data_IF_891583503916
#
_entry.id   IF_891583503916
#
_cell.length_a   1.000
_cell.length_b   1.000
_cell.length_c   1.000
_cell.angle_alpha   90.00
_cell.angle_beta   90.00
_cell.angle_gamma   90.00
#
_symmetry.space_group_name_H-M   'P 1'
#
loop_
_entity.id
_entity.type
_entity.pdbx_description
1 polymer ?
#
# COMPACT_ATOMS: atom_id res chain seq x y z
N UNK A 1 -18.48 0.60 4.08
CA UNK A 1 -18.52 0.83 3.08
C UNK A 1 -16.45 0.41 2.33
N UNK A 2 -16.43 0.01 1.19
CA UNK A 2 -15.20 0.19 0.79
C UNK A 2 -14.39 1.31 0.55
N UNK A 3 -13.35 1.39 0.96
CA UNK A 3 -13.07 2.96 0.79
C UNK A 3 -12.72 3.42 -0.93
N UNK A 4 -12.32 2.49 -1.64
CA UNK A 4 -12.10 2.78 -3.22
C UNK A 4 -13.10 1.00 -4.23
N UNK A 5 -13.21 1.61 -5.21
CA UNK A 5 -13.67 0.82 -6.25
C UNK A 5 -12.67 0.73 -7.05
N UNK A 6 -12.76 -0.70 -8.00
CA UNK A 6 -11.30 -0.88 -9.10
C UNK A 6 -11.04 0.52 -10.16
N UNK A 7 -12.49 0.72 -10.80
CA UNK A 7 -11.86 1.73 -11.38
C UNK A 7 -11.21 3.22 -10.56
N UNK A 8 -11.51 3.18 -9.94
CA UNK A 8 -11.38 4.43 -8.87
C UNK A 8 -9.62 4.31 -8.34
N UNK A 9 -9.22 3.03 -8.09
CA UNK A 9 -7.76 2.87 -8.33
C UNK A 9 -6.65 3.04 -9.47
N UNK A 10 -7.65 2.52 -10.70
CA UNK A 10 -7.09 2.53 -11.78
C UNK A 10 -6.84 4.01 -12.30
N UNK A 11 -8.07 5.08 -11.81
CA UNK A 11 -7.29 6.54 -12.17
C UNK A 11 -7.26 7.62 -11.09
N UNK A 12 -6.26 6.89 -10.00
CA UNK A 12 -5.50 7.67 -8.90
C UNK A 12 -4.09 8.17 -9.69
N UNK A 13 -4.21 9.06 -9.22
CA UNK A 13 -2.53 10.32 -9.83
C UNK A 13 -1.60 9.08 -9.03
N UNK A 14 0.05 9.29 -9.39
CA UNK A 14 0.90 8.26 -8.85
C UNK A 14 1.15 8.71 -7.12
N UNK A 15 0.55 10.13 -6.85
CA UNK A 15 0.70 10.37 -5.60
C UNK A 15 -0.53 9.68 -4.13
N UNK A 16 -1.40 9.43 -4.86
CA UNK A 16 -2.65 9.27 -4.13
C UNK A 16 -2.95 7.84 -4.22
N UNK A 17 -2.15 6.61 -5.53
CA UNK A 17 -1.97 5.28 -5.36
C UNK A 17 -0.67 5.27 -4.14
N UNK A 18 0.40 6.13 -4.12
CA UNK A 18 1.76 5.87 -3.32
C UNK A 18 0.78 5.86 -1.43
N UNK A 19 0.56 7.16 -1.88
CA UNK A 19 -0.11 7.16 -0.06
C UNK A 19 -1.48 6.49 0.16
N UNK A 20 -1.63 5.88 -0.56
CA UNK A 20 -2.80 5.07 -0.03
C UNK A 20 -2.70 3.43 -0.08
N UNK A 21 -1.33 3.03 -1.23
CA UNK A 21 -0.32 1.89 -0.79
C UNK A 21 0.03 2.00 0.43
N UNK A 22 0.66 2.86 1.03
CA UNK A 22 1.63 3.51 2.17
C UNK A 22 0.25 3.22 3.26
N UNK A 23 -0.68 3.96 3.47
CA UNK A 23 -1.41 3.37 4.47
C UNK A 23 -2.43 2.64 4.38
N UNK A 24 -3.21 1.95 3.45
CA UNK A 24 -4.07 0.98 3.28
C UNK A 24 -3.24 -0.36 3.32
N UNK A 25 -1.86 -0.15 3.23
CA UNK A 25 -1.47 -1.61 2.42
C UNK A 25 -0.44 -2.05 3.56
N UNK A 26 0.39 -0.77 3.78
CA UNK A 26 1.74 -1.12 4.64
C UNK A 26 1.51 -0.19 6.40
N UNK A 27 0.21 0.04 6.29
CA UNK A 27 -0.15 0.66 7.77
C UNK A 27 0.53 1.74 7.74
N UNK A 28 1.19 2.58 7.48
CA UNK A 28 1.97 3.87 7.40
C UNK A 28 1.00 5.03 8.03
N UNK A 29 1.28 5.37 8.81
CA UNK A 29 0.40 6.59 9.30
C UNK A 29 1.35 7.79 9.77
N UNK A 30 0.93 9.09 9.99
CA UNK A 30 1.47 10.41 10.30
C UNK A 30 1.06 10.87 11.93
N UNK A 31 2.23 10.49 12.24
CA UNK A 31 2.10 10.80 13.73
C UNK A 31 2.79 12.90 13.68
N UNK A 32 1.83 13.45 14.99
CA UNK A 32 2.21 14.83 15.22
C UNK A 32 2.47 15.18 16.67
N UNK A 33 3.59 15.16 16.98
CA UNK A 33 3.34 15.89 18.31
C UNK A 33 3.09 17.20 18.68
N UNK A 34 2.77 17.64 19.45
CA UNK A 34 1.42 18.84 19.52
C UNK A 34 2.01 19.48 21.24
N UNK A 35 2.91 18.84 22.24
CA UNK A 35 2.36 18.64 23.82
C UNK A 35 2.56 19.45 24.37
N UNK A 36 4.10 20.22 23.81
CA UNK A 36 4.85 21.27 24.21
C UNK A 36 4.85 22.46 24.14
N UNK A 37 5.95 23.70 23.20
CA UNK A 37 6.32 24.62 22.78
C UNK A 37 6.07 24.38 21.35
N UNK A 38 5.32 25.32 20.19
CA UNK A 38 5.05 25.10 18.73
C UNK A 38 6.69 24.83 18.56
N UNK A 39 7.55 25.74 18.84
CA UNK A 39 9.16 24.87 18.30
C UNK A 39 9.66 24.18 18.57
N UNK A 40 9.09 22.94 19.27
CA UNK A 40 8.85 21.76 19.07
C UNK A 40 7.72 20.82 18.51
N UNK A 41 6.78 21.24 18.03
CA UNK A 41 5.73 20.59 17.44
C UNK A 41 6.58 20.02 16.28
N UNK A 42 6.09 18.99 15.85
CA UNK A 42 6.63 17.93 14.77
C UNK A 42 5.83 16.78 14.29
N UNK A 43 5.88 16.35 12.89
CA UNK A 43 5.43 15.00 12.04
C UNK A 43 6.19 14.20 12.03
N UNK A 44 5.54 13.18 12.17
CA UNK A 44 6.94 11.96 11.88
C UNK A 44 5.92 10.88 11.20
N UNK A 45 6.24 10.70 10.05
CA UNK A 45 5.72 9.00 9.14
C UNK A 45 6.27 7.72 10.13
N UNK A 46 5.24 7.06 10.72
CA UNK A 46 5.39 5.76 11.73
C UNK A 46 4.91 4.59 10.94
N UNK A 47 5.64 3.51 11.28
CA UNK A 47 4.60 2.13 11.03
C UNK A 47 4.02 1.77 12.65
N UNK A 48 3.35 2.12 13.02
CA UNK A 48 2.59 1.51 14.26
C UNK A 48 3.40 2.88 14.94
N UNK A 49 4.13 2.55 15.82
CA UNK A 49 5.17 3.65 16.67
C UNK A 49 6.47 3.73 16.20
N UNK A 50 6.79 3.00 15.49
CA UNK A 50 8.39 3.30 15.23
C UNK A 50 8.40 4.12 13.64
N UNK A 51 9.40 5.06 14.45
CA UNK A 51 9.65 6.40 12.98
C UNK A 51 9.99 5.61 11.63
N UNK A 52 9.54 5.80 10.20
CA UNK A 52 9.93 5.53 8.71
C UNK A 52 10.59 6.23 9.15
N UNK A 53 11.95 6.11 9.49
CA UNK A 53 13.38 7.33 9.29
C UNK A 53 13.97 7.19 7.92
N UNK A 54 14.67 7.83 7.32
CA UNK A 54 15.59 8.07 6.12
C UNK A 54 16.75 7.27 6.79
N UNK A 55 17.49 6.29 5.30
CA UNK A 55 18.21 5.08 5.70
C UNK A 55 19.58 6.04 6.02
N UNK A 56 19.89 7.49 6.51
CA UNK A 56 20.92 7.97 6.55
C UNK A 56 21.21 8.03 8.80
N UNK A 57 20.95 7.85 9.40
CA UNK A 57 20.85 7.49 10.51
C UNK A 57 21.67 8.67 11.72
N UNK A 58 20.91 10.20 10.70
CA UNK A 58 21.11 10.99 11.29
C UNK A 58 20.21 12.24 11.50
N UNK A 59 18.55 11.76 11.13
CA UNK A 59 17.48 12.48 11.79
C UNK A 59 16.52 11.47 12.64
N UNK A 60 16.44 12.42 13.32
CA UNK A 60 15.25 11.45 14.11
C UNK A 60 13.66 11.12 13.46
N UNK A 61 13.63 11.62 12.05
CA UNK A 61 12.28 11.14 11.42
C UNK A 61 11.27 12.27 11.62
N UNK A 62 11.54 13.38 11.97
CA UNK A 62 11.16 15.24 12.59
C UNK A 62 10.23 15.63 11.15
N UNK A 63 9.84 16.23 10.91
CA UNK A 63 8.94 17.27 9.98
C UNK A 63 8.78 18.20 10.42
N UNK A 64 8.09 19.10 9.73
CA UNK A 64 7.65 20.41 10.03
C UNK A 64 6.43 20.68 9.91
N UNK A 65 6.29 19.95 8.83
CA UNK A 65 4.54 19.60 8.05
C UNK A 65 4.11 17.96 8.09
N UNK A 66 3.20 17.95 8.17
CA UNK A 66 2.29 16.86 7.85
C UNK A 66 3.17 15.91 5.80
N UNK A 67 3.14 17.15 5.36
CA UNK A 67 3.54 16.35 3.75
C UNK A 67 5.33 16.57 3.50
N UNK A 68 6.12 17.21 4.17
CA UNK A 68 7.36 16.54 4.92
C UNK A 68 7.70 15.63 5.22
N UNK A 69 6.71 14.89 6.36
CA UNK A 69 6.38 13.61 6.86
C UNK A 69 5.94 12.23 5.53
N UNK A 70 5.00 12.77 5.01
CA UNK A 70 5.13 11.95 3.77
C UNK A 70 5.75 11.86 2.41
N UNK A 71 7.10 12.65 2.69
CA UNK A 71 8.26 12.83 1.60
C UNK A 71 9.21 11.39 2.10
N UNK A 72 9.04 11.05 3.14
CA UNK A 72 9.82 10.22 3.74
C UNK A 72 9.17 8.35 3.58
N UNK A 73 7.91 8.55 2.99
CA UNK A 73 7.43 7.13 2.04
C UNK A 73 8.26 6.45 1.40
N UNK A 74 8.77 5.33 1.49
CA UNK A 74 9.35 4.83 0.25
C UNK A 74 8.50 5.00 -0.80
N UNK A 75 9.45 4.79 -2.21
CA UNK A 75 8.92 4.89 -3.66
C UNK A 75 8.62 3.85 -3.99
N UNK A 76 7.44 3.27 -3.59
CA UNK A 76 6.70 1.78 -3.71
C UNK A 76 6.37 1.94 -5.47
N UNK A 77 6.08 3.22 -5.96
CA UNK A 77 6.28 3.28 -7.63
C UNK A 77 7.25 3.61 -8.54
N UNK A 78 8.17 3.33 -8.15
CA UNK A 78 9.90 3.45 -8.87
C UNK A 78 10.58 3.29 -8.33
N UNK A 79 10.51 2.41 -7.03
CA UNK A 79 11.52 1.65 -6.40
C UNK A 79 11.47 0.48 -6.56
N UNK A 80 11.96 -0.91 -7.30
CA UNK A 80 11.25 -2.22 -7.61
C UNK A 80 11.57 -2.76 -6.15
N UNK A 81 12.42 -2.17 -5.15
CA UNK A 81 13.06 -2.83 -3.44
C UNK A 81 11.74 -2.22 -2.67
N UNK A 82 11.51 -1.05 -2.94
CA UNK A 82 10.30 -0.67 -2.21
C UNK A 82 9.19 -1.28 -2.68
N UNK A 83 8.62 -1.43 -3.65
CA UNK A 83 7.65 -2.54 -4.52
C UNK A 83 7.28 -4.23 -3.97
N UNK A 84 8.77 -4.19 -4.30
CA UNK A 84 9.00 -5.88 -3.39
C UNK A 84 8.50 -5.80 -1.25
N UNK A 85 8.74 -4.89 -1.15
CA UNK A 85 8.39 -4.64 0.74
C UNK A 85 6.67 -4.80 0.79
N UNK A 86 5.98 -4.19 -0.34
CA UNK A 86 4.34 -4.43 -0.43
C UNK A 86 4.15 -6.29 -0.68
N UNK A 87 4.95 -6.74 -1.78
CA UNK A 87 4.70 -8.23 -1.79
C UNK A 87 4.95 -8.88 -0.31
N UNK A 88 6.22 -8.28 0.02
CA UNK A 88 6.41 -8.81 1.53
C UNK A 88 5.76 -8.94 2.38
N UNK A 89 4.81 -8.10 2.42
CA UNK A 89 3.60 -7.32 3.43
C UNK A 89 2.71 -8.37 3.27
N UNK A 90 2.34 -8.39 1.78
CA UNK A 90 0.92 -9.13 1.67
C UNK A 90 0.69 -10.36 2.06
N UNK A 91 1.92 -11.01 2.03
CA UNK A 91 2.50 -12.58 1.97
C UNK A 91 2.31 -12.55 3.34
N UNK A 92 2.68 -11.42 4.35
CA UNK A 92 2.44 -11.72 6.01
C UNK A 92 1.33 -11.10 6.29
N UNK A 93 0.38 -10.89 5.22
CA UNK A 93 -1.33 -10.55 5.49
C UNK A 93 -2.08 -12.21 5.33
N UNK A 94 -1.01 -12.81 4.25
CA UNK A 94 -1.54 -14.31 4.14
C UNK A 94 -1.90 -14.65 2.10
N UNK A 95 -1.46 -13.73 1.36
CA UNK A 95 -2.16 -13.39 0.65
C UNK A 95 -1.07 -14.20 -0.36
N UNK A 96 -1.30 -15.44 -1.32
CA UNK A 96 -0.64 -15.56 -2.47
C UNK A 96 -0.12 -14.73 -3.41
N UNK A 97 1.29 -14.69 -4.15
CA UNK A 97 1.34 -13.74 -4.84
C UNK A 97 1.24 -14.10 -6.26
N UNK A 98 1.01 -13.96 -7.40
CA UNK A 98 1.28 -14.19 -8.67
C UNK A 98 1.87 -12.81 -9.70
N UNK A 99 3.11 -12.41 -9.21
CA UNK A 99 3.19 -11.65 -10.45
C UNK A 99 4.43 -11.95 -11.99
N UNK A 100 4.00 -11.79 -13.38
CA UNK A 100 4.14 -11.84 -14.80
C UNK A 100 3.91 -11.02 -15.38
N UNK A 101 5.28 -11.18 -16.37
CA UNK A 101 4.97 -9.68 -17.46
C UNK A 101 4.07 -10.71 -18.85
N UNK A 102 3.69 -10.43 -19.01
CA UNK A 102 3.23 -11.18 -20.29
C UNK A 102 3.57 -10.32 -21.50
N UNK A 103 4.87 -11.60 -21.98
CA UNK A 103 5.25 -11.50 -23.22
C UNK A 103 4.52 -11.36 -24.57
N UNK A 104 5.27 -11.47 -25.37
CA UNK A 104 4.72 -11.46 -26.59
C UNK A 104 3.99 -12.71 -27.81
N UNK A 105 3.53 -12.99 -26.70
CA UNK A 105 2.38 -14.31 -26.73
C UNK A 105 1.07 -14.10 -25.98
N UNK A 106 0.65 -13.08 -25.74
CA UNK A 106 -0.50 -12.21 -25.58
C UNK A 106 -0.94 -11.20 -25.68
N UNK A 107 0.31 -9.91 -25.79
CA UNK A 107 -0.51 -8.43 -25.67
C UNK A 107 1.06 -7.94 -26.55
N UNK A 108 1.49 -7.11 -27.50
CA UNK A 108 2.35 -6.28 -28.68
C UNK A 108 3.02 -5.50 -27.46
N UNK A 109 2.39 -5.35 -25.99
CA UNK A 109 3.42 -4.35 -25.14
C UNK A 109 3.67 -4.89 -24.05
N UNK A 110 4.66 -4.78 -23.10
CA UNK A 110 5.35 -5.02 -22.39
C UNK A 110 4.47 -4.76 -20.92
N UNK A 111 3.35 -5.31 -21.19
CA UNK A 111 2.65 -5.08 -20.00
C UNK A 111 2.53 -6.52 -18.94
N UNK A 112 2.69 -6.02 -17.73
CA UNK A 112 3.12 -6.66 -16.09
C UNK A 112 1.80 -6.85 -15.82
N UNK A 113 1.09 -8.09 -15.06
CA UNK A 113 0.13 -8.45 -14.57
C UNK A 113 0.75 -8.72 -12.87
N UNK A 114 -0.26 -8.84 -11.68
CA UNK A 114 -0.11 -8.73 -10.50
C UNK A 114 -1.39 -9.52 -10.22
N UNK A 115 -1.54 -10.45 -9.31
CA UNK A 115 -2.84 -11.05 -8.19
C UNK A 115 -1.92 -10.91 -7.23
N UNK A 116 -2.85 -10.93 -5.95
CA UNK A 116 -2.83 -11.40 -4.71
C UNK A 116 -4.40 -12.46 -4.37
N UNK A 117 -3.75 -13.50 -3.60
CA UNK A 117 -4.78 -14.43 -3.68
C UNK A 117 -5.81 -14.40 -4.65
N UNK A 118 -7.31 -15.05 -4.55
CA UNK A 118 -8.25 -15.02 -5.85
C UNK A 118 -8.47 -13.69 -6.05
N UNK A 119 -8.46 -12.64 -5.85
CA UNK A 119 -8.40 -11.40 -6.14
C UNK A 119 -8.27 -10.80 -7.08
N UNK A 120 -9.08 -9.78 -8.06
CA UNK A 120 -8.74 -9.54 -9.54
C UNK A 120 -7.53 -8.80 -9.45
N UNK A 121 -6.84 -9.52 -10.68
CA UNK A 121 -5.85 -8.88 -11.18
C UNK A 121 -5.91 -7.50 -11.73
N UNK A 122 -4.55 -6.94 -11.45
CA UNK A 122 -4.09 -5.90 -11.76
C UNK A 122 -3.26 -5.56 -13.09
N UNK A 123 -3.15 -4.94 -14.03
CA UNK A 123 -2.23 -4.61 -15.17
C UNK A 123 -1.47 -3.43 -15.40
N UNK A 124 -0.40 -3.05 -15.52
CA UNK A 124 0.31 -2.01 -16.13
C UNK A 124 1.79 -1.66 -16.63
N UNK A 125 2.08 -1.24 -17.49
CA UNK A 125 3.30 -1.09 -17.77
C UNK A 125 4.26 -1.27 -17.63
N UNK A 126 4.20 -0.78 -16.04
CA UNK A 126 5.24 -1.04 -14.80
C UNK A 126 5.07 -2.01 -14.00
N UNK A 127 6.35 -2.70 -13.44
CA UNK A 127 5.99 -3.58 -12.45
C UNK A 127 5.78 -3.43 -11.27
N UNK A 128 6.37 -2.75 -10.76
CA UNK A 128 5.86 -1.25 -9.47
C UNK A 128 4.58 -1.00 -9.10
N UNK A 129 4.30 -0.52 -10.25
CA UNK A 129 2.48 -0.15 -10.19
C UNK A 129 2.16 -0.99 -10.56
N UNK A 130 2.28 -2.27 -11.00
CA UNK A 130 0.88 -3.20 -10.87
C UNK A 130 0.73 -3.79 -9.62
N UNK A 131 1.79 -4.11 -9.07
CA UNK A 131 2.22 -4.35 -7.58
C UNK A 131 1.60 -3.87 -6.83
N UNK A 132 1.52 -2.10 -6.80
CA UNK A 132 1.00 -1.48 -5.60
C UNK A 132 -0.46 -1.12 -6.25
N UNK A 133 -0.44 -1.14 -7.29
CA UNK A 133 -2.54 -1.98 -7.41
C UNK A 133 -2.96 -3.29 -7.31
N UNK A 134 -2.68 -4.15 -7.19
CA UNK A 134 -2.64 -5.59 -7.04
C UNK A 134 -3.14 -5.31 -5.58
N UNK A 135 -2.30 -5.22 -4.35
CA UNK A 135 -2.21 -5.18 -3.52
C UNK A 135 -3.46 -4.36 -2.83
N UNK A 136 -3.42 -2.92 -3.18
CA UNK A 136 -4.82 -2.08 -2.90
C UNK A 136 -5.49 -2.95 -3.08
N UNK A 137 -6.24 -3.43 -4.31
CA UNK A 137 -7.49 -4.33 -4.67
C UNK A 137 -7.50 -5.23 -3.67
N UNK A 138 -6.48 -5.86 -3.21
CA UNK A 138 -6.94 -7.29 -2.50
C UNK A 138 -7.28 -7.02 -0.87
N UNK A 139 -6.57 -5.62 -0.52
CA UNK A 139 -6.74 -5.62 1.14
C UNK A 139 -8.34 -5.06 1.07
N UNK A 140 -9.03 -4.26 -0.25
CA UNK A 140 -10.36 -3.77 -0.16
C UNK A 140 -11.30 -4.85 -0.39
N UNK A 141 -11.09 -5.94 -1.01
CA UNK A 141 -11.53 -7.10 -0.86
C UNK A 141 -11.64 -7.70 -0.16
N UNK A 142 -10.60 -8.33 1.00
CA UNK A 142 -10.56 -8.98 2.14
C UNK A 142 -11.52 -8.17 3.14
N UNK A 143 -11.24 -6.80 3.28
CA UNK A 143 -12.12 -6.25 4.32
C UNK A 143 -13.51 -6.28 3.84
N UNK A 144 -14.03 -5.92 2.57
CA UNK A 144 -15.46 -6.71 2.24
C UNK A 144 -16.09 -8.37 2.85
N UNK A 145 -14.98 -8.87 2.62
CA UNK A 145 -15.49 -10.58 3.34
C UNK A 145 -15.70 -10.51 4.59
N UNK A 146 -15.04 -9.75 5.23
CA UNK A 146 -14.74 -9.68 6.97
C UNK A 146 -16.20 -8.92 7.32
N UNK A 147 -16.63 -8.17 6.36
CA UNK A 147 -18.22 -7.71 7.15
C UNK A 147 -19.54 -8.30 6.41
N UNK A 148 -19.33 -9.39 5.78
CA UNK A 148 -20.39 -10.59 5.44
C UNK A 148 -20.14 -11.92 6.43
N UNK A 149 -19.37 -12.03 7.24
CA UNK A 149 -19.71 -12.87 8.12
C UNK A 149 -21.32 -12.92 8.57
N UNK A 150 -21.84 -13.70 8.59
CA UNK A 150 -22.99 -13.64 9.10
C UNK A 150 -22.81 -15.06 10.36
N UNK A 151 -23.17 -13.82 11.97
CA UNK A 151 -23.05 -15.23 12.65
C UNK A 151 -24.00 -16.47 12.71
N UNK A 152 -25.05 -16.30 11.81
CA UNK A 152 -25.68 -17.39 11.61
C UNK A 152 -25.60 -18.23 10.26
N UNK A 153 -24.52 -18.21 9.95
CA UNK A 153 -23.92 -19.64 9.07
C UNK A 153 -23.28 -20.42 9.86
N UNK A 154 -23.00 -20.37 10.90
CA UNK A 154 -23.12 -21.59 12.31
C UNK A 154 -24.03 -22.62 11.46
N UNK A 155 -23.89 -23.74 10.77
CA UNK A 155 -25.06 -25.01 10.64
C UNK A 155 -25.10 -25.66 11.71
N UNK A 156 -26.87 -25.93 11.61
CA UNK A 156 -27.06 -26.48 13.29
C UNK A 156 -26.46 -28.08 12.40
N UNK A 157 -25.50 -29.22 13.69
CA UNK A 157 -24.82 -29.55 13.95
C UNK A 157 -26.02 -30.85 13.61
#
# INVERSE_FOLDING_TARGET
MSKYTREQIEAMTPEQLKRSVATDVMGLSVYHYDKDFEANCYYMLVDGIDPVAPFDGLTTGERKTEEEAWSDCPDYLNDIAAAWKVIEEMQVKGFATVLQRLGDYFAPDDLWECQFGHMPMAKDESAQVVICKAALLAVIQDEKKSYFHDPDDELPF
#
